data_IF_961868244806
#
_entry.id   IF_961868244806
#
_cell.length_a   1.000
_cell.length_b   1.000
_cell.length_c   1.000
_cell.angle_alpha   90.00
_cell.angle_beta   90.00
_cell.angle_gamma   90.00
#
_symmetry.space_group_name_H-M   'P 1'
#
loop_
_entity.id
_entity.type
_entity.pdbx_description
1 polymer ?
#
# COMPACT_ATOMS: atom_id res chain seq x y z
N UNK A 1 -5.58 10.86 23.34
CA UNK A 1 -5.65 9.37 22.88
C UNK A 1 -5.62 9.64 21.32
N UNK A 2 -5.49 8.28 21.01
CA UNK A 2 -5.36 8.46 19.14
C UNK A 2 -6.64 7.80 18.89
N UNK A 3 -7.86 8.43 18.65
CA UNK A 3 -9.10 8.24 18.09
C UNK A 3 -8.73 7.02 17.31
N UNK A 4 -9.91 5.50 17.74
CA UNK A 4 -9.50 4.02 17.53
C UNK A 4 -10.02 4.06 15.89
N UNK A 5 -10.60 4.92 15.23
CA UNK A 5 -10.88 4.81 13.98
C UNK A 5 -9.43 5.49 13.13
N UNK A 6 -8.37 5.83 13.71
CA UNK A 6 -7.09 6.54 12.82
C UNK A 6 -6.58 5.31 12.95
N UNK A 7 -6.41 4.34 14.83
CA UNK A 7 -5.73 3.43 14.60
C UNK A 7 -6.33 2.01 13.44
N UNK A 8 -7.44 2.25 13.52
CA UNK A 8 -7.94 0.98 12.11
C UNK A 8 -7.68 1.55 10.57
N UNK A 9 -7.74 2.71 10.47
CA UNK A 9 -7.35 3.20 9.01
C UNK A 9 -5.89 3.15 9.08
N UNK A 10 -5.27 3.34 10.07
CA UNK A 10 -3.10 3.41 9.72
C UNK A 10 -3.19 1.54 10.19
N UNK A 11 -3.71 1.40 10.34
CA UNK A 11 -3.58 -0.62 10.15
C UNK A 11 -3.98 -0.87 8.80
N UNK A 12 -5.43 -0.59 8.08
CA UNK A 12 -5.75 -1.28 7.26
C UNK A 12 -4.52 -0.78 6.14
N UNK A 13 -4.40 0.47 6.15
CA UNK A 13 -3.65 1.40 5.01
C UNK A 13 -2.26 0.48 5.03
N UNK A 14 -1.43 -0.26 6.53
CA UNK A 14 -0.47 -0.85 6.34
C UNK A 14 -0.82 -2.69 5.82
N UNK A 15 -2.22 -3.00 6.02
CA UNK A 15 -2.33 -3.95 5.33
C UNK A 15 -2.00 -4.32 3.89
N UNK A 16 -2.97 -3.09 3.08
CA UNK A 16 -2.81 -2.59 1.63
C UNK A 16 -1.74 -2.32 1.26
N UNK A 17 -0.59 -1.64 1.92
CA UNK A 17 0.68 -1.52 1.85
C UNK A 17 1.78 -2.83 1.40
N UNK A 18 1.28 -3.64 2.16
CA UNK A 18 1.91 -5.20 2.18
C UNK A 18 1.27 -6.16 0.91
N UNK A 19 -0.18 -5.72 0.66
CA UNK A 19 -0.66 -6.77 -0.21
C UNK A 19 -0.01 -6.00 -2.01
N UNK A 20 0.06 -4.97 -1.64
CA UNK A 20 0.21 -4.10 -2.92
C UNK A 20 1.93 -4.22 -3.25
N UNK A 21 2.73 -4.36 -1.97
CA UNK A 21 4.03 -4.65 -2.15
C UNK A 21 4.44 -6.34 -3.13
N UNK A 22 3.73 -7.52 -2.59
CA UNK A 22 3.58 -8.18 -2.56
C UNK A 22 3.10 -8.22 -4.14
N UNK A 23 2.32 -7.70 -4.67
CA UNK A 23 1.45 -7.02 -6.12
C UNK A 23 2.76 -7.00 -6.93
N UNK A 24 3.16 -5.89 -6.76
CA UNK A 24 4.45 -5.06 -7.52
C UNK A 24 5.70 -6.28 -7.70
N UNK A 25 6.21 -7.14 -6.76
CA UNK A 25 6.72 -8.05 -7.12
C UNK A 25 6.58 -9.39 -7.94
N UNK A 26 5.08 -9.62 -7.86
CA UNK A 26 4.88 -10.46 -8.46
C UNK A 26 4.45 -9.69 -10.56
N UNK A 27 4.56 -8.72 -10.67
CA UNK A 27 4.26 -8.15 -11.66
C UNK A 27 5.80 -7.50 -12.26
N UNK A 28 6.41 -7.40 -11.27
CA UNK A 28 7.60 -6.58 -12.00
C UNK A 28 8.78 -7.68 -11.84
N UNK A 29 9.21 -8.80 -10.85
CA UNK A 29 10.01 -9.79 -11.25
C UNK A 29 9.64 -10.51 -11.60
N UNK A 30 8.27 -11.61 -11.48
CA UNK A 30 7.66 -12.51 -11.71
C UNK A 30 7.14 -12.15 -13.22
N UNK A 31 7.20 -11.01 -13.85
CA UNK A 31 6.18 -10.28 -15.20
C UNK A 31 4.71 -11.25 -15.20
N UNK A 32 3.97 -11.81 -14.02
CA UNK A 32 2.97 -12.70 -13.94
C UNK A 32 1.81 -11.61 -14.67
N UNK A 33 1.11 -11.89 -15.89
CA UNK A 33 0.02 -11.08 -16.51
C UNK A 33 -1.05 -11.64 -15.97
N UNK A 34 -1.54 -11.62 -14.97
CA UNK A 34 -3.08 -12.22 -14.46
C UNK A 34 -2.61 -10.87 -13.58
N UNK A 35 -1.98 -10.29 -13.44
CA UNK A 35 -2.36 -8.98 -12.29
C UNK A 35 -2.17 -7.60 -12.96
N UNK A 36 -1.87 -8.06 -14.52
CA UNK A 36 -2.05 -6.54 -15.37
C UNK A 36 -2.99 -5.29 -15.73
N UNK A 37 -3.81 -6.40 -15.49
CA UNK A 37 -5.36 -5.72 -16.01
C UNK A 37 -5.94 -4.81 -14.50
N UNK A 38 -5.49 -5.23 -13.56
CA UNK A 38 -5.79 -4.71 -11.92
C UNK A 38 -5.22 -3.77 -11.46
N UNK A 39 -3.61 -4.06 -11.55
CA UNK A 39 -2.61 -3.64 -10.80
C UNK A 39 -1.89 -2.55 -12.13
N UNK A 40 -1.51 -1.43 -11.57
CA UNK A 40 -0.31 -0.52 -11.86
C UNK A 40 0.39 -0.55 -11.25
N UNK A 41 1.94 -0.15 -11.95
CA UNK A 41 3.06 -0.52 -11.23
C UNK A 41 3.07 1.20 -10.26
N UNK A 42 2.47 1.90 -10.79
CA UNK A 42 2.25 3.26 -9.71
C UNK A 42 1.89 3.51 -8.80
N UNK A 43 0.80 2.09 -8.22
CA UNK A 43 0.03 1.94 -7.03
C UNK A 43 0.54 1.75 -6.00
N UNK A 44 2.09 1.02 -6.21
CA UNK A 44 2.69 0.29 -4.84
C UNK A 44 3.38 2.09 -4.11
N UNK A 45 4.03 2.93 -5.14
CA UNK A 45 4.38 4.15 -4.82
C UNK A 45 3.72 5.27 -4.36
N UNK A 46 2.52 5.26 -4.87
CA UNK A 46 1.45 5.79 -4.31
C UNK A 46 1.12 5.63 -2.87
N UNK A 47 0.97 4.31 -2.78
CA UNK A 47 0.17 3.71 -1.26
C UNK A 47 1.29 3.85 -0.40
N UNK A 48 2.73 3.73 -0.70
CA UNK A 48 3.74 3.93 0.20
C UNK A 48 4.30 5.48 0.16
N UNK A 49 4.05 6.30 -0.51
CA UNK A 49 3.54 7.93 -0.34
C UNK A 49 2.34 8.07 0.50
N UNK A 50 1.47 7.82 0.75
CA UNK A 50 0.21 7.98 1.81
C UNK A 50 0.14 7.32 2.95
N UNK A 51 1.01 6.42 3.11
CA UNK A 51 1.50 5.48 4.57
C UNK A 51 2.47 6.39 4.98
N UNK A 52 3.93 7.03 4.02
CA UNK A 52 4.55 7.96 5.18
C UNK A 52 4.08 9.27 5.50
N UNK A 53 3.16 9.89 4.64
CA UNK A 53 2.64 11.18 5.40
C UNK A 53 1.83 10.55 6.45
N UNK A 54 1.05 9.95 6.39
CA UNK A 54 -0.17 9.77 7.52
C UNK A 54 0.37 9.35 8.76
N UNK A 55 1.51 8.33 8.57
CA UNK A 55 2.10 7.67 9.65
C UNK A 55 3.85 8.50 10.54
N UNK A 56 4.35 9.15 9.11
CA UNK A 56 5.18 10.00 9.20
C UNK A 56 5.46 11.66 9.67
N UNK A 57 4.23 11.68 8.79
CA UNK A 57 3.69 13.84 9.07
C UNK A 57 3.23 14.43 9.49
N UNK A 58 1.78 13.39 9.58
CA UNK A 58 0.80 13.47 10.62
C UNK A 58 0.70 13.56 12.58
N UNK A 59 2.12 13.14 12.58
CA UNK A 59 2.40 13.17 13.80
C UNK A 59 3.47 13.95 14.64
#
# INVERSE_FOLDING_TARGET
>A
MPNSLEIFFKLSLLLTLFLSFYIFISVTIYKNPNHKPIFSTWQFPMLLAIFLDVCLLEN
#
